data_IF_321063120034
#
_entry.id   IF_321063120034
#
_cell.length_a   1.000
_cell.length_b   1.000
_cell.length_c   1.000
_cell.angle_alpha   90.00
_cell.angle_beta   90.00
_cell.angle_gamma   90.00
#
_symmetry.space_group_name_H-M   'P 1'
#
loop_
_entity.id
_entity.type
_entity.pdbx_description
1 polymer ?
#
# COMPACT_ATOMS: atom_id res chain seq x y z
N UNK A 1 2.78 10.99 -23.33
CA UNK A 1 3.48 10.72 -22.48
C UNK A 1 3.27 9.47 -21.81
N UNK A 2 3.66 8.62 -22.56
CA UNK A 2 3.37 7.40 -21.63
C UNK A 2 3.67 6.84 -20.18
N UNK A 3 3.06 6.40 -19.72
CA UNK A 3 3.04 6.11 -18.14
C UNK A 3 3.83 5.13 -18.23
N UNK A 4 5.40 5.48 -17.78
CA UNK A 4 6.21 4.56 -16.89
C UNK A 4 5.85 3.99 -15.63
N UNK A 5 4.97 2.92 -15.34
CA UNK A 5 5.26 1.95 -14.57
C UNK A 5 5.95 1.57 -13.68
N UNK A 6 6.55 2.16 -13.03
CA UNK A 6 7.59 1.51 -12.34
C UNK A 6 7.09 0.27 -11.15
N UNK A 7 7.23 -0.65 -11.29
CA UNK A 7 6.88 -1.79 -10.63
C UNK A 7 7.72 -2.16 -9.09
N UNK A 8 8.66 -1.38 -8.98
CA UNK A 8 9.35 -1.92 -7.63
C UNK A 8 8.37 -2.32 -6.60
N UNK A 9 8.86 -3.19 -5.92
CA UNK A 9 8.04 -3.50 -4.64
C UNK A 9 8.52 -2.27 -3.43
N UNK A 10 7.61 -1.65 -3.03
CA UNK A 10 7.85 -0.91 -1.99
C UNK A 10 7.94 -1.48 -0.83
N UNK A 11 7.26 -2.35 -0.62
CA UNK A 11 6.91 -2.76 0.89
C UNK A 11 6.11 -4.32 1.05
N UNK A 12 6.36 -5.01 1.64
CA UNK A 12 6.12 -6.51 1.97
C UNK A 12 4.55 -6.36 2.65
N UNK A 13 3.46 -6.97 3.20
CA UNK A 13 2.83 -7.12 4.28
C UNK A 13 2.51 -8.19 4.69
N UNK A 14 2.90 -8.68 5.68
CA UNK A 14 2.56 -10.24 6.30
C UNK A 14 1.48 -10.23 7.13
N UNK A 15 0.74 -11.36 7.29
CA UNK A 15 0.07 -11.53 8.00
C UNK A 15 0.74 -12.19 9.34
N UNK A 16 0.62 -11.47 10.69
CA UNK A 16 1.06 -12.60 11.95
C UNK A 16 0.22 -13.70 12.10
N UNK A 17 -1.29 -14.04 11.66
CA UNK A 17 -1.71 -14.61 11.55
C UNK A 17 -2.12 -16.42 11.28
N UNK A 18 -0.99 -17.44 11.79
CA UNK A 18 -1.18 -18.73 11.54
C UNK A 18 -2.35 -19.20 11.13
N UNK A 19 -2.77 -19.38 9.85
CA UNK A 19 -3.53 -19.65 9.15
C UNK A 19 -4.96 -19.63 8.63
N UNK A 20 -4.45 -17.99 8.08
CA UNK A 20 -5.02 -17.64 7.09
C UNK A 20 -5.40 -18.25 5.86
N UNK A 21 -6.19 -18.58 5.29
CA UNK A 21 -6.79 -18.89 3.68
C UNK A 21 -5.91 -17.79 2.57
N UNK A 22 -6.25 -18.12 1.22
CA UNK A 22 -5.92 -17.32 0.07
C UNK A 22 -6.54 -16.13 0.46
N UNK A 23 -6.28 -14.96 0.09
CA UNK A 23 -6.55 -13.79 -0.52
C UNK A 23 -7.41 -14.31 -1.46
N UNK A 24 -8.75 -13.54 -1.50
CA UNK A 24 -9.14 -13.48 -3.05
C UNK A 24 -10.28 -12.17 -3.01
N UNK A 25 -9.88 -11.42 -2.12
CA UNK A 25 -10.07 -9.88 -2.49
C UNK A 25 -9.42 -8.54 -1.75
N UNK A 26 -9.37 -7.79 -2.12
CA UNK A 26 -8.93 -6.51 -1.38
C UNK A 26 -9.34 -4.75 -2.26
N UNK A 27 -9.56 -4.45 -0.85
CA UNK A 27 -10.04 -3.00 -0.47
C UNK A 27 -9.24 -2.05 -0.20
N UNK A 28 -9.11 -0.86 -0.97
CA UNK A 28 -8.25 0.07 -0.13
C UNK A 28 -9.34 1.30 -0.11
N UNK A 29 -9.58 1.95 1.65
CA UNK A 29 -10.46 2.63 1.78
C UNK A 29 -10.01 3.82 1.31
N UNK A 30 -10.89 4.86 1.38
CA UNK A 30 -11.07 6.57 0.27
C UNK A 30 -10.33 7.18 1.59
N UNK A 31 -10.23 6.79 2.66
CA UNK A 31 -9.71 7.19 3.99
C UNK A 31 -7.92 7.48 3.84
N UNK A 32 -7.63 6.47 2.76
CA UNK A 32 -6.06 6.13 2.57
C UNK A 32 -5.18 5.93 4.31
N UNK A 33 -5.97 5.56 4.88
CA UNK A 33 -5.77 4.56 6.23
C UNK A 33 -5.64 3.39 6.21
N UNK A 34 -6.85 2.63 5.70
CA UNK A 34 -7.38 1.43 5.92
C UNK A 34 -7.26 0.58 5.01
N UNK A 35 -6.53 -0.83 5.08
CA UNK A 35 -6.37 -1.28 3.41
C UNK A 35 -7.57 -3.41 4.15
N UNK A 36 -8.34 -3.24 3.53
CA UNK A 36 -9.15 -4.90 3.62
C UNK A 36 -8.76 -5.78 2.70
N UNK A 37 -8.45 -6.93 3.38
CA UNK A 37 -8.39 -8.08 3.05
C UNK A 37 -9.59 -9.45 3.18
N UNK A 38 -10.06 -10.09 2.47
CA UNK A 38 -11.11 -11.22 2.26
C UNK A 38 -10.04 -12.35 2.33
N UNK A 39 -10.34 -13.29 2.55
CA UNK A 39 -9.64 -14.93 2.86
C UNK A 39 -11.06 -15.63 2.82
N UNK A 40 -10.22 -16.55 1.97
CA UNK A 40 -10.93 -17.82 1.65
C UNK A 40 -11.86 -18.57 2.68
N UNK A 41 -10.94 -18.48 3.91
CA UNK A 41 -11.27 -19.11 5.33
C UNK A 41 -12.31 -18.33 6.30
N UNK A 42 -13.20 -17.01 5.26
CA UNK A 42 -14.31 -16.06 5.34
C UNK A 42 -13.77 -15.22 6.95
N UNK A 43 -12.09 -15.04 6.78
CA UNK A 43 -11.75 -13.89 7.74
C UNK A 43 -11.28 -12.78 7.26
N UNK A 44 -11.41 -11.30 7.53
CA UNK A 44 -10.80 -10.08 6.89
C UNK A 44 -9.71 -9.58 8.05
N UNK A 45 -8.66 -9.50 7.14
CA UNK A 45 -7.58 -8.69 7.53
C UNK A 45 -8.39 -7.29 7.28
N UNK A 46 -7.38 -6.78 8.32
CA UNK A 46 -7.56 -5.37 8.33
C UNK A 46 -5.96 -4.51 8.82
N UNK A 47 -5.38 -3.75 7.87
CA UNK A 47 -4.23 -2.62 8.18
C UNK A 47 -4.44 -1.76 8.33
N UNK A 48 -3.32 -0.68 9.22
CA UNK A 48 -3.68 0.57 9.14
C UNK A 48 -2.57 1.43 8.94
N UNK A 49 -2.45 2.10 7.77
CA UNK A 49 -1.53 3.14 7.10
C UNK A 49 -1.02 3.77 8.10
N UNK A 50 0.74 3.67 8.82
CA UNK A 50 0.98 4.61 9.54
C UNK A 50 1.30 5.61 8.60
N UNK A 51 0.61 7.22 8.64
CA UNK A 51 1.05 7.98 8.46
C UNK A 51 2.82 8.61 8.62
N UNK A 52 3.57 8.28 7.25
CA UNK A 52 4.49 8.93 7.80
C UNK A 52 4.63 10.71 7.64
N UNK A 53 4.79 10.70 8.98
CA UNK A 53 5.04 12.67 8.62
C UNK A 53 5.82 12.71 8.11
N UNK A 54 6.17 12.76 7.24
CA UNK A 54 7.38 13.96 6.07
C UNK A 54 7.24 15.21 6.69
N UNK A 55 8.27 15.53 7.96
CA UNK A 55 9.11 16.33 8.14
C UNK A 55 10.40 16.92 7.04
N UNK A 56 10.33 15.85 6.05
CA UNK A 56 11.57 16.56 5.04
C UNK A 56 10.26 17.59 4.05
N UNK A 57 11.03 18.55 3.70
CA UNK A 57 10.26 19.22 2.42
C UNK A 57 10.53 18.29 1.22
N UNK A 58 9.31 18.47 0.09
CA UNK A 58 9.53 17.54 -0.92
C UNK A 58 10.33 18.68 -1.86
N UNK A 59 11.64 17.78 -2.02
CA UNK A 59 12.15 18.52 -3.17
C UNK A 59 11.79 18.08 -4.38
N UNK A 60 11.32 19.14 -5.18
CA UNK A 60 10.96 19.39 -6.01
C UNK A 60 12.32 19.39 -7.01
N UNK A 61 12.37 18.30 -7.78
CA UNK A 61 13.58 18.12 -8.57
C UNK A 61 13.44 19.33 -10.06
N UNK A 62 14.19 20.57 -10.19
CA UNK A 62 14.00 21.45 -11.11
C UNK A 62 14.61 20.38 -12.90
N UNK A 63 13.57 20.40 -13.69
CA UNK A 63 13.72 20.11 -14.88
C UNK A 63 14.44 20.58 -16.37
N UNK A 64 14.55 22.52 -15.55
CA UNK A 64 15.22 23.33 -16.33
C UNK A 64 17.01 23.95 -17.06
N UNK A 65 17.55 22.57 -16.87
CA UNK A 65 18.93 22.37 -17.22
C UNK A 65 19.40 21.61 -18.41
N UNK A 66 18.75 22.19 -19.53
CA UNK A 66 19.35 21.24 -21.19
C UNK A 66 19.86 22.45 -21.48
#
# INVERSE_FOLDING_TARGET
LWSSWDLRLVREIVNGGKGCGAIIAVAWSLDQHHLYAATEDSTVLIWEGMRRLSNGTPKFVNLTSL
#
